data_IF_237459805968
#
_entry.id   IF_237459805968
#
_cell.length_a   1.000
_cell.length_b   1.000
_cell.length_c   1.000
_cell.angle_alpha   90.00
_cell.angle_beta   90.00
_cell.angle_gamma   90.00
#
_symmetry.space_group_name_H-M   'P 1'
#
loop_
_entity.id
_entity.type
_entity.pdbx_description
1 polymer ?
#
# COMPACT_ATOMS: atom_id res chain seq x y z
N UNK A 1 -19.94 -17.54 6.80
CA UNK A 1 -21.13 -16.19 6.89
C UNK A 1 -21.61 -16.14 7.86
N UNK A 2 -22.12 -15.46 8.77
CA UNK A 2 -23.02 -15.43 9.90
C UNK A 2 -24.80 -15.57 9.75
N UNK A 3 -24.68 -16.62 11.08
CA UNK A 3 -26.19 -17.15 11.47
C UNK A 3 -26.94 -16.46 12.32
N UNK A 4 -28.01 -15.91 11.95
CA UNK A 4 -28.93 -15.68 13.11
C UNK A 4 -29.71 -16.35 14.11
N UNK A 5 -29.35 -16.81 15.12
CA UNK A 5 -30.30 -17.87 16.11
C UNK A 5 -31.50 -16.86 16.41
N UNK A 6 -32.34 -17.13 16.32
CA UNK A 6 -33.81 -16.48 16.28
C UNK A 6 -34.31 -16.72 17.41
N UNK A 7 -34.10 -17.70 18.37
CA UNK A 7 -34.34 -17.72 19.00
C UNK A 7 -33.65 -17.19 20.51
N UNK A 8 -32.33 -17.37 20.53
CA UNK A 8 -31.41 -16.79 21.42
C UNK A 8 -31.31 -15.42 21.18
N UNK A 9 -31.58 -14.43 20.00
CA UNK A 9 -30.90 -13.12 19.07
C UNK A 9 -29.39 -13.46 18.86
N UNK A 10 -28.48 -14.46 18.85
CA UNK A 10 -27.08 -14.24 18.79
C UNK A 10 -27.23 -14.61 17.70
N UNK A 11 -25.58 -14.18 17.03
CA UNK A 11 -24.70 -14.81 15.80
C UNK A 11 -23.74 -15.54 16.04
N UNK A 12 -24.49 -16.40 15.74
CA UNK A 12 -23.46 -17.84 15.14
C UNK A 12 -21.93 -17.64 13.97
N UNK A 13 -20.90 -17.49 14.64
CA UNK A 13 -19.69 -16.98 13.71
C UNK A 13 -18.67 -18.56 13.79
N UNK A 14 -18.99 -19.60 13.36
CA UNK A 14 -18.33 -20.55 12.89
C UNK A 14 -17.96 -21.38 14.21
N UNK A 15 -17.06 -20.85 15.34
CA UNK A 15 -16.63 -21.60 16.54
C UNK A 15 -17.04 -20.32 17.22
N UNK A 16 -17.54 -19.36 17.29
CA UNK A 16 -18.19 -18.46 18.48
C UNK A 16 -19.61 -17.92 18.45
N UNK A 17 -20.48 -17.49 18.91
CA UNK A 17 -21.36 -16.81 19.65
C UNK A 17 -21.41 -15.44 19.63
N UNK A 18 -21.70 -14.48 18.88
CA UNK A 18 -21.43 -12.90 19.08
C UNK A 18 -22.87 -12.25 19.45
N UNK A 19 -23.14 -11.43 20.54
CA UNK A 19 -24.43 -10.57 21.07
C UNK A 19 -23.98 -9.70 20.59
N UNK A 20 -24.89 -9.05 19.92
CA UNK A 20 -24.86 -7.65 19.00
C UNK A 20 -25.70 -6.66 20.06
N UNK A 21 -26.16 -7.12 20.75
CA UNK A 21 -26.52 -5.72 22.35
C UNK A 21 -25.17 -5.50 23.02
N UNK A 22 -24.75 -6.39 23.40
CA UNK A 22 -22.81 -6.01 23.98
C UNK A 22 -21.92 -5.77 23.01
N UNK A 23 -21.81 -6.53 21.68
CA UNK A 23 -21.03 -5.92 20.92
C UNK A 23 -19.82 -6.92 20.96
N UNK A 24 -19.80 -8.21 21.48
CA UNK A 24 -18.81 -8.77 22.31
C UNK A 24 -19.43 -10.29 21.68
N UNK A 25 -18.28 -11.32 21.90
CA UNK A 25 -18.06 -12.75 21.78
C UNK A 25 -18.76 -12.89 22.99
N UNK A 26 -19.85 -14.10 23.30
CA UNK A 26 -20.29 -14.95 24.51
C UNK A 26 -19.15 -15.68 25.06
N UNK A 27 -18.61 -16.13 24.04
CA UNK A 27 -17.20 -17.13 24.14
C UNK A 27 -16.17 -16.75 23.93
N UNK A 28 -15.11 -17.04 24.88
CA UNK A 28 -13.59 -16.86 24.60
C UNK A 28 -13.42 -17.52 23.55
N UNK A 29 -11.76 -16.83 22.85
CA UNK A 29 -11.23 -17.04 21.70
C UNK A 29 -11.03 -18.24 22.16
N UNK A 30 -10.95 -19.16 20.62
CA UNK A 30 -10.10 -20.93 21.02
C UNK A 30 -8.29 -20.23 21.01
N UNK A 31 -8.21 -19.46 20.07
CA UNK A 31 -6.44 -19.19 20.31
C UNK A 31 -6.27 -18.08 21.96
N UNK A 32 -7.12 -18.51 22.67
CA UNK A 32 -7.15 -18.13 24.11
C UNK A 32 -5.78 -16.47 23.64
N UNK A 33 -4.94 -16.40 24.98
CA UNK A 33 -4.22 -15.10 24.98
C UNK A 33 -3.34 -14.78 23.89
N UNK A 34 -2.79 -15.63 22.68
CA UNK A 34 -2.47 -15.64 21.84
C UNK A 34 -3.30 -15.01 20.68
N UNK A 35 -4.60 -14.65 21.21
CA UNK A 35 -5.36 -13.49 20.11
C UNK A 35 -5.85 -12.42 20.88
N UNK A 36 -5.00 -11.24 21.49
CA UNK A 36 -4.95 -10.64 22.03
C UNK A 36 -5.22 -10.28 23.56
N UNK A 37 -6.00 -9.64 24.29
CA UNK A 37 -5.66 -9.24 25.90
C UNK A 37 -7.12 -9.76 25.98
N UNK A 38 -8.45 -9.12 25.04
CA UNK A 38 -9.71 -9.09 24.84
C UNK A 38 -10.36 -10.40 24.27
N UNK A 39 -9.89 -11.62 24.97
CA UNK A 39 -10.58 -13.17 24.71
C UNK A 39 -12.18 -13.01 23.74
N UNK A 40 -12.99 -11.94 24.17
CA UNK A 40 -14.26 -11.45 23.92
C UNK A 40 -14.43 -10.67 22.75
N UNK A 41 -13.26 -9.80 22.00
CA UNK A 41 -13.92 -9.21 21.22
C UNK A 41 -13.99 -9.56 20.18
N UNK A 42 -14.61 -9.07 19.07
CA UNK A 42 -15.50 -9.04 17.34
C UNK A 42 -14.38 -9.18 16.99
N UNK A 43 -14.21 -7.52 17.06
CA UNK A 43 -12.85 -6.73 16.13
C UNK A 43 -12.14 -5.77 17.02
N UNK A 44 -10.93 -5.18 16.61
CA UNK A 44 -10.34 -4.48 16.90
C UNK A 44 -11.31 -3.15 16.98
N UNK A 45 -11.51 -2.77 15.67
CA UNK A 45 -12.22 -1.36 15.77
C UNK A 45 -13.57 -1.96 15.13
N UNK A 46 -15.02 -2.07 15.34
CA UNK A 46 -15.83 -3.33 13.95
C UNK A 46 -16.26 -1.93 13.39
N UNK A 47 -16.41 -0.63 14.02
CA UNK A 47 -16.98 0.46 13.29
C UNK A 47 -16.12 1.31 12.36
N UNK A 48 -14.52 1.21 12.04
CA UNK A 48 -13.41 1.39 11.36
C UNK A 48 -13.05 0.11 10.14
N UNK A 49 -12.97 -0.68 10.75
CA UNK A 49 -12.82 -2.07 9.65
C UNK A 49 -13.50 -2.18 9.05
N UNK A 50 -14.71 -2.11 8.76
CA UNK A 50 -16.29 -2.51 7.54
C UNK A 50 -15.10 -2.06 6.38
N UNK A 51 -14.69 -2.51 5.20
CA UNK A 51 -14.64 -2.50 3.99
C UNK A 51 -15.72 -2.23 3.40
N UNK A 52 -16.21 -1.01 3.61
CA UNK A 52 -17.99 -0.46 2.74
C UNK A 52 -17.85 -0.72 1.55
N UNK A 53 -16.73 -0.23 0.45
CA UNK A 53 -16.49 -0.70 -0.76
C UNK A 53 -15.75 -1.54 -1.22
N UNK A 54 -15.21 -2.29 -0.74
CA UNK A 54 -14.15 -3.38 -0.91
C UNK A 54 -13.27 -3.20 -1.48
N UNK A 55 -12.73 -1.74 -1.50
CA UNK A 55 -11.37 -1.58 -1.98
C UNK A 55 -10.35 -2.34 -1.76
N UNK A 56 -9.00 -2.82 -2.98
CA UNK A 56 -7.84 -3.42 -2.37
C UNK A 56 -7.33 -2.00 -2.14
N UNK A 57 -6.92 -2.18 -0.71
CA UNK A 57 -5.57 -1.25 -0.55
C UNK A 57 -4.63 -0.36 -0.71
N UNK A 58 -4.63 0.48 -0.90
CA UNK A 58 -3.01 1.29 -2.01
C UNK A 58 -1.94 0.38 -1.88
N UNK A 59 -1.34 0.09 -1.02
CA UNK A 59 -0.01 -1.18 -1.02
C UNK A 59 -0.59 -2.13 -1.91
N UNK A 60 -1.57 -2.81 -1.89
CA UNK A 60 -2.14 -3.95 -2.45
C UNK A 60 -1.93 -3.60 -4.19
N UNK A 61 -2.60 -2.32 -4.21
CA UNK A 61 -2.79 -2.00 -5.67
C UNK A 61 -1.22 -2.03 -6.30
N UNK A 62 -0.60 -0.89 -5.96
CA UNK A 62 1.02 -0.78 -6.20
C UNK A 62 1.66 -1.79 -6.29
N UNK A 63 1.24 -3.14 -5.76
CA UNK A 63 2.32 -4.64 -5.51
C UNK A 63 2.05 -5.08 -6.60
N UNK A 64 0.58 -5.07 -6.93
CA UNK A 64 0.29 -5.45 -7.65
C UNK A 64 0.56 -4.76 -9.54
N UNK A 65 0.39 -3.55 -9.54
CA UNK A 65 0.95 -2.47 -10.32
C UNK A 65 2.36 -2.96 -11.05
N UNK A 66 3.54 -3.48 -9.83
CA UNK A 66 4.85 -3.48 -10.16
C UNK A 66 4.99 -4.60 -10.84
N UNK A 67 4.08 -5.74 -10.46
CA UNK A 67 4.40 -7.02 -10.84
C UNK A 67 3.72 -7.00 -11.93
N UNK A 68 2.70 -6.58 -12.80
CA UNK A 68 2.28 -6.40 -14.00
C UNK A 68 2.98 -5.73 -15.00
N UNK A 69 3.52 -4.98 -15.12
CA UNK A 69 4.30 -4.12 -14.91
C UNK A 69 5.78 -4.87 -15.45
N UNK A 70 6.56 -5.67 -14.39
CA UNK A 70 7.33 -6.82 -14.88
C UNK A 70 6.93 -7.64 -15.91
N UNK A 71 5.66 -8.04 -16.28
CA UNK A 71 5.66 -9.08 -17.02
C UNK A 71 5.11 -8.32 -18.51
N UNK A 72 4.70 -6.71 -18.39
CA UNK A 72 4.65 -6.64 -19.92
C UNK A 72 5.21 -5.49 -20.21
N UNK A 73 6.61 -4.89 -19.65
CA UNK A 73 7.61 -4.37 -19.72
C UNK A 73 8.86 -5.23 -20.76
N UNK A 74 9.09 -4.22 -21.63
CA UNK A 74 10.12 -4.76 -23.25
C UNK A 74 11.43 -4.95 -22.55
N UNK A 75 11.76 -5.96 -23.16
CA UNK A 75 13.06 -6.04 -22.57
C UNK A 75 14.21 -4.80 -23.02
N UNK A 76 15.14 -4.57 -21.28
CA UNK A 76 16.16 -4.10 -21.44
C UNK A 76 15.32 -2.55 -21.00
N UNK A 77 13.78 -2.17 -20.72
CA UNK A 77 13.95 -1.08 -20.20
C UNK A 77 13.92 -0.68 -18.82
N UNK A 78 14.26 -1.91 -18.09
CA UNK A 78 14.61 -2.32 -16.51
C UNK A 78 16.00 -3.12 -16.33
N UNK A 79 16.64 -2.32 -15.65
CA UNK A 79 17.49 -3.41 -15.09
C UNK A 79 17.75 -4.71 -14.58
N UNK A 80 18.07 -5.82 -14.47
CA UNK A 80 18.03 -7.05 -13.76
C UNK A 80 17.82 -6.55 -12.38
N UNK A 81 18.23 -6.01 -12.08
CA UNK A 81 17.74 -6.01 -10.57
C UNK A 81 16.90 -5.06 -10.18
N UNK A 82 16.39 -3.94 -11.08
CA UNK A 82 14.89 -3.78 -11.14
C UNK A 82 13.81 -4.46 -11.42
N UNK A 83 14.03 -5.37 -12.50
CA UNK A 83 13.27 -6.19 -12.86
C UNK A 83 13.02 -7.35 -11.84
N UNK A 84 13.93 -7.55 -10.76
CA UNK A 84 13.47 -8.44 -10.31
C UNK A 84 12.90 -7.82 -8.42
N UNK A 85 13.44 -6.94 -8.46
CA UNK A 85 12.23 -5.94 -7.23
C UNK A 85 11.00 -6.08 -7.57
N UNK A 86 10.59 -5.51 -9.14
CA UNK A 86 9.13 -5.19 -9.52
C UNK A 86 8.28 -6.30 -9.57
N UNK A 87 9.28 -7.95 -9.88
CA UNK A 87 8.32 -9.13 -9.44
C UNK A 87 8.02 -9.39 -8.50
N UNK A 88 8.69 -9.12 -7.61
CA UNK A 88 8.46 -9.10 -5.36
C UNK A 88 7.02 -8.07 -5.35
N UNK A 89 6.55 -7.31 -6.14
CA UNK A 89 6.02 -5.98 -6.35
C UNK A 89 6.51 -5.06 -5.72
N UNK A 90 7.82 -4.61 -5.71
CA UNK A 90 8.58 -3.38 -5.12
C UNK A 90 8.99 -2.65 -6.11
N UNK A 91 8.34 -1.27 -6.01
CA UNK A 91 8.87 0.07 -7.06
C UNK A 91 10.24 -0.51 -7.61
N UNK A 92 10.66 -0.34 -8.82
CA UNK A 92 12.15 0.26 -9.24
C UNK A 92 12.82 0.84 -8.69
N UNK A 93 14.12 1.24 -8.24
CA UNK A 93 15.07 2.36 -7.82
C UNK A 93 15.75 2.92 -9.14
N UNK A 94 16.06 4.54 -8.92
CA UNK A 94 17.31 4.93 -9.26
C UNK A 94 18.04 5.06 -8.61
N UNK A 95 19.30 5.32 -8.95
CA UNK A 95 20.25 6.34 -7.79
C UNK A 95 20.49 7.59 -8.09
N UNK A 96 20.61 9.09 -7.43
CA UNK A 96 20.22 9.89 -7.69
C UNK A 96 21.40 11.14 -6.33
N UNK A 97 22.00 12.10 -7.24
CA UNK A 97 22.09 12.82 -6.54
C UNK A 97 21.16 14.02 -6.07
N UNK A 98 20.87 14.57 -4.61
CA UNK A 98 20.41 15.82 -4.10
C UNK A 98 20.53 16.39 -3.34
N UNK A 99 20.31 17.51 -3.02
CA UNK A 99 20.53 18.58 -2.57
C UNK A 99 19.39 18.64 -0.89
N UNK A 100 19.92 18.02 0.15
CA UNK A 100 19.44 18.06 1.10
C UNK A 100 19.12 19.24 2.14
N UNK A 101 17.19 19.46 2.08
CA UNK A 101 17.26 21.29 2.51
C UNK A 101 17.54 21.34 4.11
N UNK A 102 17.00 20.34 5.20
CA UNK A 102 17.52 20.37 6.20
C UNK A 102 19.13 20.58 7.03
N UNK A 103 19.68 19.65 6.28
CA UNK A 103 21.49 19.68 6.88
C UNK A 103 22.05 20.48 5.60
N UNK A 104 21.64 21.22 4.71
CA UNK A 104 21.94 22.03 3.54
C UNK A 104 23.35 20.80 2.69
N UNK A 105 23.47 19.86 2.99
CA UNK A 105 24.86 18.63 2.19
C UNK A 105 23.73 18.19 0.46
N UNK A 106 25.25 17.82 -0.19
CA UNK A 106 24.51 16.95 -1.26
C UNK A 106 24.68 15.62 -0.87
N UNK A 107 23.55 14.89 -1.16
CA UNK A 107 23.98 13.24 -1.06
C UNK A 107 23.43 11.94 -2.15
N UNK A 108 24.09 11.19 -2.24
CA UNK A 108 23.81 10.15 -3.15
C UNK A 108 22.99 9.52 -2.68
N UNK A 109 21.58 8.69 -2.93
CA UNK A 109 21.03 7.94 -1.97
C UNK A 109 20.03 7.07 -3.52
N UNK A 110 19.61 6.08 -3.06
CA UNK A 110 18.66 4.83 -3.61
C UNK A 110 17.42 5.64 -3.51
N UNK A 111 16.02 5.64 -4.47
CA UNK A 111 15.71 6.14 -4.22
C UNK A 111 14.14 5.20 -5.28
N UNK A 112 13.05 4.92 -5.03
CA UNK A 112 11.84 4.59 -5.49
C UNK A 112 11.26 5.08 -6.07
N UNK A 113 10.75 4.87 -7.51
CA UNK A 113 9.78 5.57 -8.18
C UNK A 113 8.22 5.53 -7.42
N UNK A 114 7.39 6.36 -7.94
CA UNK A 114 6.48 6.77 -7.14
C UNK A 114 4.83 6.39 -8.35
N UNK A 115 4.25 6.15 -7.66
CA UNK A 115 2.93 6.25 -8.92
C UNK A 115 1.83 7.26 -8.54
N UNK A 116 2.02 8.22 -9.07
CA UNK A 116 0.63 9.49 -9.26
C UNK A 116 -0.49 9.15 -9.66
N UNK A 117 -1.75 9.18 -9.29
CA UNK A 117 -2.89 9.50 -10.11
C UNK A 117 -3.09 10.40 -10.44
N UNK A 118 -3.64 10.46 -11.94
CA UNK A 118 -3.78 11.51 -13.04
C UNK A 118 -4.92 12.49 -12.86
N UNK A 119 -5.91 11.14 -13.10
CA UNK A 119 -7.01 12.14 -12.95
C UNK A 119 -7.85 11.83 -12.52
N UNK A 120 -7.89 10.88 -11.91
CA UNK A 120 -9.19 10.90 -10.86
C UNK A 120 -7.85 10.57 -9.32
N UNK A 121 -8.38 11.37 -8.49
CA UNK A 121 -7.21 11.26 -7.39
C UNK A 121 -8.03 9.80 -6.51
N UNK A 122 -7.33 9.53 -5.48
CA UNK A 122 -7.31 8.15 -4.62
C UNK A 122 -8.42 8.07 -3.76
N UNK A 123 -8.88 9.46 -3.48
CA UNK A 123 -10.42 9.44 -2.94
C UNK A 123 -11.69 9.03 -3.39
N UNK A 124 -12.12 9.35 -4.39
CA UNK A 124 -12.45 9.23 -5.66
C UNK A 124 -14.09 8.51 -5.92
N UNK A 125 -13.26 7.07 -5.37
CA UNK A 125 -14.28 5.76 -5.28
C UNK A 125 -13.62 5.13 -5.94
N UNK A 126 -14.39 3.61 -6.65
CA UNK A 126 -14.16 2.56 -7.21
C UNK A 126 -13.35 2.76 -8.91
N UNK A 127 -12.36 2.06 -8.88
CA UNK A 127 -11.51 2.07 -10.24
C UNK A 127 -10.85 3.28 -10.19
N UNK A 128 -9.92 3.89 -9.06
CA UNK A 128 -8.92 4.69 -9.57
C UNK A 128 -7.77 4.36 -9.64
N UNK A 129 -7.30 3.28 -9.05
CA UNK A 129 -5.81 2.48 -8.81
C UNK A 129 -5.82 2.04 -10.19
N UNK A 130 -6.40 1.92 -11.76
CA UNK A 130 -5.99 1.43 -12.90
C UNK A 130 -5.42 2.15 -13.63
N UNK A 131 -4.31 1.11 -14.16
CA UNK A 131 -2.74 1.48 -15.23
C UNK A 131 -3.10 2.67 -15.87
N UNK A 132 -4.48 2.83 -16.56
CA UNK A 132 -4.49 4.39 -17.51
C UNK A 132 -4.61 5.52 -16.36
N UNK A 133 -4.72 5.44 -15.15
CA UNK A 133 -4.96 6.88 -14.49
C UNK A 133 -3.83 6.39 -13.51
N UNK A 134 -2.65 5.63 -13.31
CA UNK A 134 -1.12 5.70 -12.73
C UNK A 134 -0.29 6.35 -13.56
N UNK A 135 0.80 6.74 -13.01
CA UNK A 135 1.90 7.35 -13.72
C UNK A 135 3.04 7.13 -12.60
N UNK A 136 3.88 6.99 -13.33
CA UNK A 136 5.15 6.68 -12.57
C UNK A 136 6.24 7.88 -12.81
N UNK A 137 6.13 8.44 -11.59
CA UNK A 137 7.15 8.89 -11.30
C UNK A 137 8.17 9.26 -10.19
N UNK A 138 8.74 10.20 -10.14
CA UNK A 138 10.10 10.49 -8.70
C UNK A 138 9.24 10.89 -7.88
N UNK A 139 9.51 11.30 -6.76
CA UNK A 139 9.06 11.73 -5.23
C UNK A 139 9.59 13.25 -5.47
N UNK A 140 10.43 13.85 -6.58
CA UNK A 140 10.39 15.21 -7.09
C UNK A 140 9.33 15.52 -7.82
N UNK A 141 9.17 14.76 -9.11
CA UNK A 141 8.18 15.11 -9.88
C UNK A 141 6.39 14.91 -9.44
N UNK A 142 6.59 14.21 -8.45
CA UNK A 142 5.32 13.64 -7.22
C UNK A 142 4.98 15.06 -6.76
N UNK A 143 5.98 15.89 -6.32
CA UNK A 143 6.03 17.02 -5.44
C UNK A 143 5.71 17.87 -6.23
N UNK A 144 6.16 17.94 -7.44
CA UNK A 144 5.67 19.18 -8.65
C UNK A 144 4.03 18.97 -8.82
N UNK A 145 3.79 18.13 -8.74
CA UNK A 145 2.15 17.71 -9.02
C UNK A 145 1.20 17.70 -7.54
N UNK A 146 2.04 17.92 -6.83
CA UNK A 146 1.22 17.80 -5.66
C UNK A 146 1.44 18.47 -4.07
N UNK A 147 0.42 19.77 -4.37
CA UNK A 147 1.04 20.94 -3.13
C UNK A 147 1.13 20.51 -1.95
N UNK A 148 0.54 19.34 -1.51
CA UNK A 148 0.95 19.32 -0.05
C UNK A 148 2.31 17.98 0.35
N UNK A 149 3.08 17.96 -1.20
CA UNK A 149 3.97 16.77 -0.84
C UNK A 149 5.37 17.22 -0.85
N UNK A 150 5.91 17.41 0.02
CA UNK A 150 7.43 17.66 0.46
C UNK A 150 8.37 16.84 0.33
N UNK A 151 9.15 16.88 -0.75
CA UNK A 151 10.30 15.86 -0.64
C UNK A 151 11.46 15.77 0.55
N UNK A 152 12.02 17.13 0.58
CA UNK A 152 12.73 17.49 1.55
C UNK A 152 14.14 18.03 1.05
N UNK A 153 14.16 17.55 -0.53
CA UNK A 153 15.53 17.82 -0.95
C UNK A 153 15.49 18.15 -2.31
N UNK A 154 16.38 18.99 -2.97
CA UNK A 154 16.15 18.95 -4.03
C UNK A 154 16.73 17.88 -5.08
N UNK A 155 16.46 17.71 -6.31
CA UNK A 155 17.18 16.73 -7.68
C UNK A 155 18.24 17.33 -7.98
N UNK A 156 19.50 17.16 -7.97
CA UNK A 156 20.32 17.25 -8.91
C UNK A 156 20.59 16.89 -9.82
N UNK A 157 20.78 15.31 -10.19
CA UNK A 157 21.55 14.47 -11.03
C UNK A 157 20.44 13.30 -11.17
N UNK A 158 20.33 12.24 -12.01
CA UNK A 158 20.43 10.68 -11.94
C UNK A 158 21.42 10.39 -12.53
N UNK A 159 22.47 9.30 -11.58
CA UNK A 159 23.46 8.92 -11.56
C UNK A 159 23.20 7.74 -12.26
N UNK A 160 21.88 6.47 -11.96
CA UNK A 160 21.45 5.49 -12.06
C UNK A 160 19.77 5.62 -12.72
N UNK A 161 19.25 5.61 -14.20
CA UNK A 161 17.96 5.59 -14.09
C UNK A 161 17.35 4.03 -13.74
N UNK A 162 16.13 3.84 -13.96
CA UNK A 162 15.41 2.45 -14.29
C UNK A 162 16.22 1.35 -14.95
N UNK A 163 17.10 1.64 -16.18
CA UNK A 163 17.46 0.80 -17.19
C UNK A 163 19.09 0.29 -16.68
N UNK A 164 19.23 1.23 -16.10
CA UNK A 164 21.38 0.98 -15.46
C UNK A 164 21.21 0.74 -14.34
N UNK A 165 20.04 0.96 -13.36
CA UNK A 165 20.55 0.24 -11.85
C UNK A 165 21.24 -0.38 -11.30
N UNK A 166 22.42 -0.12 -10.25
CA UNK A 166 22.91 -1.41 -10.37
C UNK A 166 22.85 -2.18 -8.86
N UNK A 167 22.10 -1.46 -7.69
CA UNK A 167 21.96 -1.62 -6.41
C UNK A 167 23.13 -1.93 -5.36
N UNK A 168 23.29 -0.52 -4.33
CA UNK A 168 24.36 -0.63 -3.97
C UNK A 168 24.21 -0.76 -2.76
#
# INVERSE_FOLDING_TARGET
GQYLDRETGLHYNLYRFYDPDIGKFISGDPISLKGGINLYAYAPNPLSWIDPLGLKCWNSARRDYWKAEAKAAPKGMYSPVNMLRMRLGLAPKIRVREFHFKTRTERVRNVSLELNHRHWPQRDGKHVDIPYNLEKVTPWEHAAKDPYRYPGSELLEILQDIGNYKGF
#
